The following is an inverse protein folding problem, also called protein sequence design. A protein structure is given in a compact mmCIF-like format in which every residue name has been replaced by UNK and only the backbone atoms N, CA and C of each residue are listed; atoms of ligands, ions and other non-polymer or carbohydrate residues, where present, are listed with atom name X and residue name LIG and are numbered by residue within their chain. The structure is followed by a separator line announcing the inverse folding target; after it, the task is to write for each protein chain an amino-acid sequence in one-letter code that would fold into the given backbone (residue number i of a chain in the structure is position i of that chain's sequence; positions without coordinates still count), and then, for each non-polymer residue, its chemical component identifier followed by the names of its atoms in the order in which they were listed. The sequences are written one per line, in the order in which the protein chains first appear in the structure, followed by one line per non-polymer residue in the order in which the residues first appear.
data_IF_908698578361
#
_entry.id   IF_908698578361
#
_cell.length_a   1.000
_cell.length_b   1.000
_cell.length_c   1.000
_cell.angle_alpha   90.00
_cell.angle_beta   90.00
_cell.angle_gamma   90.00
#
_symmetry.space_group_name_H-M   'P 1'
#
loop_
_entity.id
_entity.type
_entity.pdbx_description
1 polymer ?
#
# COMPACT_ATOMS: atom_id res chain seq x y z
N UNK A 1 57.62 -36.28 -27.66
CA UNK A 1 57.26 -34.63 -26.98
C UNK A 1 56.00 -34.88 -26.59
N UNK A 2 55.91 -34.20 -25.15
CA UNK A 2 54.73 -33.28 -24.27
C UNK A 2 53.33 -33.57 -24.64
N UNK A 3 53.06 -33.94 -23.39
CA UNK A 3 51.61 -34.31 -23.43
C UNK A 3 50.96 -33.25 -22.42
N UNK A 4 49.43 -33.28 -22.41
CA UNK A 4 49.38 -31.91 -21.23
C UNK A 4 48.71 -30.66 -21.71
N UNK A 5 47.72 -30.37 -22.41
CA UNK A 5 46.51 -29.26 -21.43
C UNK A 5 45.27 -29.26 -21.87
N UNK A 6 44.18 -30.65 -20.81
CA UNK A 6 42.96 -30.46 -21.23
C UNK A 6 41.53 -30.60 -20.16
N UNK A 7 42.68 -31.05 -19.21
CA UNK A 7 42.07 -31.23 -17.61
C UNK A 7 41.45 -29.91 -16.84
N UNK A 8 42.70 -29.41 -16.96
CA UNK A 8 41.49 -28.05 -16.44
C UNK A 8 40.84 -26.97 -16.93
N UNK A 9 40.49 -26.91 -18.18
CA UNK A 9 39.39 -25.71 -18.57
C UNK A 9 37.98 -26.92 -18.11
N UNK A 10 37.91 -28.02 -18.28
CA UNK A 10 36.24 -28.42 -18.00
C UNK A 10 36.15 -28.53 -16.79
N UNK A 11 37.00 -28.58 -15.37
CA UNK A 11 36.98 -28.37 -14.32
C UNK A 11 36.57 -26.77 -13.78
N UNK A 12 37.36 -25.65 -14.39
CA UNK A 12 37.21 -24.77 -14.14
C UNK A 12 35.69 -24.32 -14.90
N UNK A 13 35.18 -24.65 -16.30
CA UNK A 13 34.01 -24.53 -16.79
C UNK A 13 32.75 -25.54 -15.61
N UNK A 14 33.20 -26.38 -14.98
CA UNK A 14 31.86 -26.95 -13.90
C UNK A 14 31.89 -26.55 -12.71
N UNK A 15 32.70 -25.97 -11.99
CA UNK A 15 32.95 -25.04 -11.25
C UNK A 15 32.35 -23.56 -11.84
N UNK A 16 32.83 -22.70 -12.69
CA UNK A 16 31.90 -21.35 -12.66
C UNK A 16 30.31 -22.24 -13.19
N UNK A 17 30.03 -23.05 -13.74
CA UNK A 17 28.64 -23.38 -13.48
C UNK A 17 28.05 -23.79 -12.28
N UNK A 18 28.43 -24.45 -11.52
CA UNK A 18 28.01 -24.27 -9.99
C UNK A 18 28.24 -23.22 -9.03
N UNK A 19 29.21 -22.48 -9.37
CA UNK A 19 28.80 -20.91 -9.07
C UNK A 19 27.54 -20.52 -9.31
N UNK A 20 27.31 -20.29 -10.89
CA UNK A 20 26.12 -19.68 -11.31
C UNK A 20 24.91 -20.17 -10.84
N UNK A 21 24.78 -21.62 -11.01
CA UNK A 21 23.68 -22.08 -10.43
C UNK A 21 23.09 -21.92 -8.98
N UNK A 22 24.42 -21.66 -8.01
CA UNK A 22 24.15 -21.28 -6.65
C UNK A 22 23.92 -19.57 -6.43
N UNK A 23 24.34 -18.68 -7.40
CA UNK A 23 24.00 -17.74 -7.43
C UNK A 23 22.41 -17.43 -7.77
N UNK A 24 21.77 -18.18 -8.85
CA UNK A 24 20.69 -18.13 -9.44
C UNK A 24 19.46 -18.48 -8.50
N UNK A 25 19.99 -19.77 -7.77
CA UNK A 25 19.23 -20.08 -6.63
C UNK A 25 19.39 -19.63 -5.76
N UNK A 26 19.73 -18.71 -5.31
CA UNK A 26 20.19 -18.10 -4.20
C UNK A 26 19.22 -16.33 -4.18
N UNK A 27 19.61 -15.96 -5.25
CA UNK A 27 18.46 -14.84 -5.98
C UNK A 27 17.10 -15.50 -5.85
N UNK A 28 16.86 -16.24 -6.74
CA UNK A 28 15.28 -16.83 -6.67
C UNK A 28 14.40 -17.42 -5.40
N UNK A 29 15.38 -17.69 -4.31
CA UNK A 29 15.50 -17.73 -2.99
C UNK A 29 14.81 -16.56 -2.38
N UNK A 30 15.92 -15.43 -2.54
CA UNK A 30 15.26 -13.92 -2.05
C UNK A 30 14.34 -13.45 -2.56
N UNK A 31 14.36 -13.44 -3.57
CA UNK A 31 12.99 -12.68 -4.32
C UNK A 31 11.77 -13.81 -3.98
N UNK A 32 11.94 -14.86 -3.76
CA UNK A 32 10.78 -15.64 -3.44
C UNK A 32 9.95 -15.03 -1.41
N UNK A 33 11.50 -14.96 -1.05
CA UNK A 33 10.94 -14.62 0.39
C UNK A 33 10.32 -13.23 0.08
N UNK A 34 10.91 -12.00 -0.41
CA UNK A 34 10.44 -10.72 -0.38
C UNK A 34 9.56 -10.54 -1.14
N UNK A 35 8.53 -11.62 -2.42
CA UNK A 35 7.45 -11.21 -3.05
C UNK A 35 6.48 -12.20 -2.29
N UNK A 36 6.84 -13.04 -1.74
CA UNK A 36 6.21 -14.16 -0.75
C UNK A 36 5.68 -13.53 0.89
N UNK A 37 6.25 -12.85 1.63
CA UNK A 37 6.10 -11.89 3.08
C UNK A 37 4.97 -11.07 2.46
N UNK A 38 4.55 -9.85 1.95
CA UNK A 38 3.52 -9.59 1.96
C UNK A 38 2.35 -10.16 1.49
N UNK A 39 1.76 -11.06 0.82
CA UNK A 39 1.09 -12.15 0.53
C UNK A 39 0.66 -13.10 1.71
N UNK A 40 2.00 -13.56 2.67
CA UNK A 40 2.01 -14.03 3.92
C UNK A 40 1.62 -13.48 4.81
N UNK A 41 1.45 -12.06 5.31
CA UNK A 41 0.98 -11.42 6.58
C UNK A 41 -0.60 -10.93 6.24
N UNK A 42 -0.99 -10.89 4.53
CA UNK A 42 -2.36 -10.48 4.24
C UNK A 42 -3.35 -11.46 4.54
N UNK A 43 -2.60 -12.67 4.23
CA UNK A 43 -3.42 -14.10 4.40
C UNK A 43 -3.63 -13.96 6.07
N UNK A 44 -2.65 -13.86 6.99
CA UNK A 44 -2.68 -14.04 8.32
C UNK A 44 -3.97 -12.54 9.12
N UNK A 45 -3.77 -12.08 8.33
CA UNK A 45 -4.36 -10.29 8.86
C UNK A 45 -5.72 -11.28 8.19
N UNK A 46 -6.33 -11.77 7.40
CA UNK A 46 -7.81 -11.74 6.75
C UNK A 46 -8.15 -12.95 7.87
N UNK A 47 -7.27 -14.36 8.11
CA UNK A 47 -7.63 -15.08 9.05
C UNK A 47 -7.70 -14.40 10.47
N UNK A 48 -7.39 -13.85 10.78
CA UNK A 48 -7.65 -12.75 12.58
C UNK A 48 -8.38 -12.06 12.29
N UNK A 49 -8.82 -11.32 11.48
CA UNK A 49 -9.09 -10.34 11.23
C UNK A 49 -10.59 -10.16 9.80
N UNK A 50 -10.99 -11.28 9.79
CA UNK A 50 -12.16 -11.40 8.68
C UNK A 50 -13.50 -10.24 8.28
N UNK A 51 -12.92 -9.14 9.25
CA UNK A 51 -13.98 -8.80 8.88
C UNK A 51 -13.19 -6.94 9.11
N UNK A 52 -13.33 -5.92 8.55
CA UNK A 52 -12.49 -4.55 8.56
C UNK A 52 -13.15 -3.75 9.70
N UNK A 53 -12.08 -3.84 10.34
CA UNK A 53 -12.35 -2.90 12.12
C UNK A 53 -12.07 -1.64 11.65
N UNK A 54 -11.65 -0.84 10.64
CA UNK A 54 -12.17 0.35 10.54
C UNK A 54 -11.77 1.09 9.02
N UNK A 55 -12.81 2.31 8.18
CA UNK A 55 -12.65 3.03 7.03
C UNK A 55 -11.84 3.67 6.24
N UNK A 56 -10.83 3.94 5.54
CA UNK A 56 -9.98 4.84 5.18
C UNK A 56 -11.06 5.70 4.14
N UNK A 57 -11.00 6.62 3.98
CA UNK A 57 -11.47 7.37 2.88
C UNK A 57 -10.07 8.42 2.38
N UNK A 58 -9.74 7.96 1.61
CA UNK A 58 -8.83 8.83 0.34
C UNK A 58 -9.75 10.23 0.51
N UNK A 59 -9.73 11.08 0.47
CA UNK A 59 -10.37 12.61 -0.09
C UNK A 59 -10.22 13.78 -1.03
N UNK A 60 -10.11 14.49 -1.40
CA UNK A 60 -10.38 15.60 -2.55
C UNK A 60 -11.59 15.57 -3.47
N UNK A 61 -12.34 14.78 -2.90
CA UNK A 61 -13.76 14.96 -3.92
C UNK A 61 -15.23 14.83 -2.99
N UNK A 62 -15.81 16.21 -2.59
CA UNK A 62 -16.47 15.79 -1.79
C UNK A 62 -17.96 14.72 -1.56
N UNK A 63 -18.33 14.68 -2.71
CA UNK A 63 -19.36 13.16 -3.01
C UNK A 63 -18.49 11.97 -1.93
N UNK A 64 -17.51 11.97 -2.49
CA UNK A 64 -16.56 10.46 -1.60
C UNK A 64 -16.46 11.18 -0.26
N UNK A 65 -16.26 12.08 0.56
CA UNK A 65 -16.08 12.25 1.84
C UNK A 65 -17.54 12.27 2.36
N UNK A 66 -18.53 12.70 1.55
CA UNK A 66 -19.86 12.26 2.13
C UNK A 66 -20.58 10.79 2.02
N UNK A 67 -20.30 9.98 1.11
CA UNK A 67 -20.29 8.57 0.79
C UNK A 67 -20.15 7.93 2.24
N UNK A 68 -18.42 8.39 2.51
CA UNK A 68 -17.38 7.57 3.61
C UNK A 68 -18.22 8.04 5.03
N UNK A 69 -18.56 8.82 5.37
CA UNK A 69 -19.43 9.21 6.20
C UNK A 69 -21.05 8.89 6.42
N UNK A 70 -21.38 8.76 5.60
CA UNK A 70 -22.82 7.92 5.28
C UNK A 70 -22.58 6.07 5.58
N UNK A 71 -21.75 5.65 4.74
CA UNK A 71 -20.98 4.52 5.03
C UNK A 71 -20.34 4.03 6.79
N UNK A 72 -20.17 5.01 6.87
CA UNK A 72 -19.41 4.82 8.51
C UNK A 72 -21.13 4.79 9.44
N UNK A 73 -21.79 5.30 9.16
CA UNK A 73 -22.66 6.04 10.17
C UNK A 73 -23.62 4.38 9.90
N UNK A 74 -23.95 3.86 8.65
CA UNK A 74 -24.59 2.62 8.76
C UNK A 74 -23.68 1.59 8.86
N UNK A 75 -22.51 1.11 9.17
CA UNK A 75 -21.73 0.08 9.76
C UNK A 75 -20.89 0.90 11.30
N UNK A 76 -22.14 0.50 11.90
CA UNK A 76 -21.61 0.66 13.51
C UNK A 76 -20.74 -0.65 14.06
N UNK A 77 -19.78 -0.95 14.54
CA UNK A 77 -18.83 0.14 15.06
C UNK A 77 -17.35 1.01 14.60
N UNK A 78 -17.71 1.16 13.04
CA UNK A 78 -16.27 1.38 12.49
C UNK A 78 -15.67 3.01 12.61
N UNK A 79 -14.58 2.76 12.90
CA UNK A 79 -13.71 4.27 12.93
C UNK A 79 -13.42 4.23 11.65
N UNK A 80 -14.04 6.13 11.14
CA UNK A 80 -13.81 6.49 9.73
C UNK A 80 -12.41 7.69 9.83
N UNK A 81 -11.42 7.58 8.85
CA UNK A 81 -10.07 7.73 8.48
C UNK A 81 -10.39 8.68 8.07
N UNK A 82 -10.55 9.98 7.31
CA UNK A 82 -10.66 11.14 6.13
C UNK A 82 -9.13 11.36 5.88
N UNK A 83 -8.05 10.28 4.77
CA UNK A 83 -6.97 11.47 4.50
C UNK A 83 -7.13 12.39 3.38
N UNK A 84 -7.12 14.10 3.36
CA UNK A 84 -7.53 15.19 2.93
C UNK A 84 -7.32 16.03 3.11
N UNK A 85 -6.15 16.75 2.37
CA UNK A 85 -5.16 17.96 2.91
C UNK A 85 -6.46 19.16 2.59
N UNK A 86 -7.78 19.04 1.95
CA UNK A 86 -8.35 19.95 1.73
C UNK A 86 -9.75 20.20 2.09
N UNK A 87 -10.40 18.69 3.06
CA UNK A 87 -11.30 18.72 3.91
C UNK A 87 -11.48 20.38 4.30
N UNK A 88 -12.96 20.82 4.01
CA UNK A 88 -13.77 21.96 4.66
C UNK A 88 -14.83 21.29 5.70
N UNK A 89 -14.29 21.55 6.78
CA UNK A 89 -15.10 21.26 8.06
C UNK A 89 -16.53 21.43 8.27
N UNK A 90 -16.84 22.24 7.66
CA UNK A 90 -18.53 22.03 7.27
C UNK A 90 -19.44 21.43 6.83
N UNK A 91 -19.06 20.33 6.46
CA UNK A 91 -19.61 19.28 5.67
C UNK A 91 -19.80 17.63 6.51
N UNK A 92 -19.07 18.35 7.84
CA UNK A 92 -19.22 17.25 8.48
C UNK A 92 -20.43 16.84 9.86
N UNK A 93 -21.29 16.35 9.70
CA UNK A 93 -22.37 15.79 10.83
C UNK A 93 -21.93 16.68 12.11
N UNK A 94 -22.73 17.46 13.21
CA UNK A 94 -22.60 17.69 14.03
C UNK A 94 -21.04 17.21 15.27
N UNK A 95 -19.95 17.38 15.40
CA UNK A 95 -19.33 16.69 16.13
C UNK A 95 -19.84 16.37 17.78
N UNK A 96 -20.62 16.18 18.49
CA UNK A 96 -21.09 16.33 19.54
C UNK A 96 -21.46 14.89 19.73
N UNK A 97 -22.00 14.49 18.58
CA UNK A 97 -22.83 12.80 19.01
C UNK A 97 -22.03 11.48 18.18
N UNK A 98 -20.83 11.95 17.45
CA UNK A 98 -20.07 11.66 16.89
C UNK A 98 -18.78 11.66 16.91
N UNK A 99 -17.64 12.66 17.38
CA UNK A 99 -16.39 12.81 17.79
C UNK A 99 -15.57 12.04 17.78
N UNK A 100 -16.13 10.96 18.16
CA UNK A 100 -15.12 9.62 18.87
C UNK A 100 -14.84 8.57 17.71
N UNK A 101 -15.74 8.92 16.55
CA UNK A 101 -15.11 8.10 15.40
C UNK A 101 -14.76 8.33 14.46
N UNK A 102 -14.37 10.29 14.24
CA UNK A 102 -14.40 10.73 12.97
C UNK A 102 -12.98 11.44 12.95
N UNK A 103 -12.01 10.57 12.19
CA UNK A 103 -10.08 10.70 12.34
C UNK A 103 -10.18 11.56 10.53
N UNK A 104 -9.70 12.60 10.80
CA UNK A 104 -9.00 13.40 9.36
C UNK A 104 -7.52 13.84 9.65
N UNK A 105 -7.11 13.40 8.98
CA UNK A 105 -5.77 13.35 8.54
C UNK A 105 -5.55 14.48 7.15
N UNK A 106 -4.19 15.47 7.83
CA UNK A 106 -4.27 16.11 6.62
C UNK A 106 -2.63 16.77 6.51
N UNK A 107 -2.37 15.55 6.98
CA UNK A 107 -0.87 15.56 6.44
C UNK A 107 -0.46 15.11 5.13
N UNK A 108 -1.41 14.67 4.54
CA UNK A 108 -1.09 14.08 3.13
C UNK A 108 -0.87 14.48 2.10
N UNK A 109 0.07 14.68 1.04
CA UNK A 109 0.17 15.79 0.01
C UNK A 109 -0.25 14.91 -0.94
N UNK A 110 -0.28 13.83 -1.66
CA UNK A 110 -0.17 13.05 -2.12
C UNK A 110 -1.09 11.90 -2.13
N UNK A 111 -1.06 10.92 -3.19
CA UNK A 111 -2.10 9.19 -3.11
C UNK A 111 -0.96 8.87 -2.14
N UNK A 112 0.48 8.76 -2.29
CA UNK A 112 1.45 7.77 -1.43
C UNK A 112 1.51 8.05 0.36
N UNK A 113 1.12 9.08 0.10
CA UNK A 113 1.07 10.10 2.04
C UNK A 113 0.05 9.81 2.21
N UNK A 114 -1.18 9.67 1.55
CA UNK A 114 -2.42 9.20 2.37
C UNK A 114 -1.94 8.10 3.14
N UNK A 115 -1.64 7.35 2.64
CA UNK A 115 -1.11 5.90 2.87
C UNK A 115 -0.33 5.71 4.27
N UNK A 116 0.81 6.43 3.80
CA UNK A 116 1.87 6.26 5.28
C UNK A 116 2.15 6.96 6.22
N UNK A 117 0.78 7.97 6.25
CA UNK A 117 0.88 9.08 7.05
C UNK A 117 -0.10 8.28 8.30
N UNK A 118 -0.84 7.11 7.75
CA UNK A 118 -1.44 6.21 8.50
C UNK A 118 -1.36 5.15 9.56
N UNK A 119 0.12 4.97 9.05
CA UNK A 119 0.82 3.40 9.27
C UNK A 119 0.86 3.01 10.76
N UNK A 120 1.24 4.59 11.00
CA UNK A 120 1.85 4.42 12.87
C UNK A 120 0.36 4.45 13.35
N UNK A 121 -0.87 5.15 12.90
CA UNK A 121 -1.86 5.21 14.04
C UNK A 121 -2.56 3.93 13.77
N UNK A 122 -2.77 3.05 12.89
CA UNK A 122 -3.44 1.75 12.92
C UNK A 122 -2.44 0.88 13.19
N UNK A 123 -1.61 1.05 13.77
CA UNK A 123 -0.38 -0.04 14.49
C UNK A 123 -0.43 -0.10 15.45
N UNK A 124 -0.50 1.15 15.94
CA UNK A 124 -1.10 1.53 17.19
C UNK A 124 -2.45 1.14 17.73
N UNK A 125 -3.47 1.38 16.85
CA UNK A 125 -4.80 0.70 17.31
C UNK A 125 -4.97 -1.24 16.71
N UNK A 126 -3.78 -1.55 16.43
CA UNK A 126 -3.73 -3.05 15.88
C UNK A 126 -5.04 -3.51 14.75
N UNK A 127 -5.50 -2.61 13.61
CA UNK A 127 -5.65 -2.80 12.58
C UNK A 127 -5.32 -3.88 11.64
N UNK A 128 -5.95 -4.89 11.37
CA UNK A 128 -5.34 -5.73 10.63
C UNK A 128 -5.99 -5.93 9.35
N UNK A 129 -7.22 -5.40 9.54
CA UNK A 129 -8.15 -5.47 7.77
C UNK A 129 -9.04 -3.98 8.27
N UNK A 130 -8.97 -3.33 6.77
CA UNK A 130 -9.80 -2.22 6.83
C UNK A 130 -10.94 -2.21 5.68
N UNK A 131 -11.70 -0.87 5.13
CA UNK A 131 -11.78 -0.67 4.34
C UNK A 131 -11.31 0.21 3.65
N UNK A 132 -10.94 0.38 2.15
CA UNK A 132 -10.53 1.53 1.73
C UNK A 132 -11.74 1.95 0.24
N UNK A 133 -12.21 2.95 1.03
CA UNK A 133 -13.09 3.97 0.11
C UNK A 133 -12.28 5.05 -1.07
N UNK A 134 -12.38 4.88 -2.30
CA UNK A 134 -11.74 6.07 -2.77
C UNK A 134 -12.79 6.19 -4.48
N UNK A 135 -12.63 6.69 -5.20
CA UNK A 135 -13.07 6.82 -6.70
C UNK A 135 -12.74 5.81 -7.89
N UNK A 136 -13.79 4.94 -8.29
CA UNK A 136 -13.59 3.86 -9.08
C UNK A 136 -12.13 3.93 -9.92
N UNK A 137 -11.78 5.12 -10.83
CA UNK A 137 -11.07 6.03 -11.66
C UNK A 137 -9.25 5.85 -10.68
N UNK A 138 -9.63 6.00 -9.28
CA UNK A 138 -8.08 5.54 -8.45
C UNK A 138 -7.74 4.22 -7.87
N UNK A 139 -9.18 3.38 -7.80
CA UNK A 139 -9.06 2.14 -7.01
C UNK A 139 -7.97 1.73 -7.09
N UNK A 140 -7.51 1.17 -8.49
CA UNK A 140 -6.49 0.43 -9.09
C UNK A 140 -5.00 1.07 -8.29
N UNK A 141 -4.66 1.83 -8.41
CA UNK A 141 -3.32 3.14 -7.99
C UNK A 141 -3.66 2.69 -6.27
N UNK A 142 -5.01 3.30 -5.85
CA UNK A 142 -4.88 3.43 -4.27
C UNK A 142 -4.83 1.66 -3.89
N UNK A 143 -5.10 0.64 -4.45
CA UNK A 143 -4.70 -0.85 -4.22
C UNK A 143 -3.17 -1.64 -4.02
N UNK A 144 -2.73 -0.93 -5.43
CA UNK A 144 -1.03 -0.93 -5.48
C UNK A 144 -0.31 -0.10 -4.29
N UNK A 145 -0.63 0.81 -3.96
CA UNK A 145 0.15 1.63 -2.90
C UNK A 145 -0.17 0.95 -1.47
N UNK A 146 -1.73 0.51 -1.10
CA UNK A 146 -2.17 -0.20 -0.05
C UNK A 146 -1.60 -1.62 0.02
N UNK A 147 -1.42 -1.95 -1.16
CA UNK A 147 -0.89 -3.34 -0.98
C UNK A 147 0.64 -3.09 -0.56
N UNK A 148 1.37 -2.50 -1.11
CA UNK A 148 3.05 -1.88 -0.23
C UNK A 148 2.82 -1.53 1.05
N UNK A 149 2.41 -0.15 1.35
CA UNK A 149 2.44 0.43 2.24
C UNK A 149 1.34 -0.47 4.02
N UNK A 150 0.57 -0.89 3.22
CA UNK A 150 -0.49 -1.36 4.62
C UNK A 150 -0.02 -2.78 4.41
N UNK A 151 0.11 -4.05 3.43
CA UNK A 151 0.18 -4.96 3.28
C UNK A 151 1.52 -5.40 3.95
N UNK A 152 2.79 -4.66 3.61
CA UNK A 152 4.24 -4.92 4.41
C UNK A 152 3.85 -4.76 5.81
N UNK A 153 3.06 -4.10 6.79
CA UNK A 153 2.42 -3.73 8.13
C UNK A 153 1.41 -4.83 8.27
N UNK A 154 0.94 -5.96 7.64
CA UNK A 154 -0.13 -6.95 7.89
C UNK A 154 -1.79 -6.04 8.10
N UNK A 155 -1.91 -5.31 7.27
CA UNK A 155 -2.97 -4.70 7.19
C UNK A 155 -3.45 -5.37 5.63
N UNK A 156 -4.86 -5.66 5.78
CA UNK A 156 -5.25 -5.84 4.67
C UNK A 156 -6.48 -4.57 4.29
N UNK A 157 -6.54 -4.60 3.28
CA UNK A 157 -7.78 -3.77 2.88
C UNK A 157 -8.90 -4.64 1.54
N UNK A 158 -10.41 -4.34 2.07
CA UNK A 158 -11.55 -4.16 1.52
C UNK A 158 -11.65 -3.19 0.45
N UNK A 159 -11.47 -3.21 -0.93
CA UNK A 159 -11.47 -1.78 -1.88
C UNK A 159 -13.19 -1.46 -1.80
N UNK A 160 -13.80 -0.37 -1.69
CA UNK A 160 -15.40 0.26 -1.69
C UNK A 160 -14.87 1.42 -2.52
N UNK A 161 -15.74 0.95 -4.26
CA UNK A 161 -15.16 2.37 -5.07
C UNK A 161 -16.51 2.72 -5.17
N UNK A 162 -16.30 4.58 -4.80
CA UNK A 162 -17.28 5.26 -5.01
C UNK A 162 -17.42 5.40 -6.79
N UNK A 163 -18.58 5.59 -7.51
CA UNK A 163 -18.64 5.26 -8.77
C UNK A 163 -18.19 7.19 -9.35
N UNK A 164 -17.64 7.09 -10.53
CA UNK A 164 -17.08 8.01 -11.16
C UNK A 164 -17.51 8.45 -12.46
N UNK A 165 -17.24 9.60 -13.04
CA UNK A 165 -17.79 9.43 -14.60
C UNK A 165 -16.60 9.83 -15.07
N UNK A 166 -15.27 9.59 -14.46
CA UNK A 166 -14.28 9.56 -15.01
C UNK A 166 -13.50 8.48 -15.65
N UNK A 167 -12.47 8.48 -16.49
CA UNK A 167 -11.62 7.82 -17.33
C UNK A 167 -10.37 7.10 -16.07
N UNK A 168 -10.37 6.24 -16.33
CA UNK A 168 -9.19 5.37 -15.53
C UNK A 168 -8.02 6.28 -15.30
N UNK A 169 -7.35 5.82 -14.63
CA UNK A 169 -6.19 6.59 -14.39
C UNK A 169 -4.85 6.02 -15.44
N UNK A 170 -3.62 6.26 -16.02
CA UNK A 170 -3.08 5.95 -16.84
C UNK A 170 -2.22 5.26 -15.52
N UNK A 171 -1.12 3.95 -16.36
CA UNK A 171 -0.51 3.33 -15.71
C UNK A 171 0.89 4.29 -15.11
N UNK A 172 1.62 5.15 -16.01
CA UNK A 172 2.44 5.93 -15.65
C UNK A 172 2.24 6.73 -14.18
N UNK A 173 1.19 6.86 -13.97
CA UNK A 173 1.08 7.59 -12.30
C UNK A 173 0.77 6.62 -11.38
N UNK A 174 0.42 4.94 -11.79
CA UNK A 174 0.65 3.94 -11.11
C UNK A 174 2.11 3.41 -10.68
N UNK A 175 2.83 3.07 -12.03
CA UNK A 175 4.27 3.02 -11.43
C UNK A 175 5.01 4.24 -10.94
N UNK A 176 4.50 4.99 -10.74
CA UNK A 176 5.53 6.33 -10.63
C UNK A 176 5.54 6.33 -9.26
N UNK A 177 4.11 5.62 -8.88
CA UNK A 177 3.33 5.26 -6.59
C UNK A 177 4.11 4.74 -6.19
N UNK A 178 4.07 3.33 -6.73
CA UNK A 178 4.61 2.25 -6.57
C UNK A 178 6.25 2.73 -6.25
N UNK A 179 6.79 2.73 -7.18
CA UNK A 179 8.24 3.11 -7.25
C UNK A 179 8.23 4.05 -5.88
N UNK A 180 7.73 5.14 -5.67
CA UNK A 180 7.69 5.88 -4.90
C UNK A 180 7.43 4.93 -2.93
N UNK A 181 6.31 4.10 -3.24
CA UNK A 181 5.86 3.25 -2.20
C UNK A 181 7.13 2.60 -2.07
N UNK A 182 7.74 1.79 -2.74
CA UNK A 182 9.45 0.92 -2.54
C UNK A 182 10.47 1.60 -1.70
N UNK A 183 10.38 2.85 -2.41
CA UNK A 183 11.40 4.07 -1.56
C UNK A 183 11.18 4.42 -0.33
N UNK A 184 9.73 4.44 0.31
CA UNK A 184 9.33 4.19 1.46
C UNK A 184 9.33 3.38 2.54
N UNK A 185 9.23 2.18 1.49
CA UNK A 185 9.39 1.04 2.40
C UNK A 185 10.87 0.53 3.05
N UNK A 186 11.78 0.60 2.36
CA UNK A 186 13.00 0.88 2.40
C UNK A 186 13.76 1.92 2.97
N UNK A 187 13.46 2.93 3.20
CA UNK A 187 13.89 4.47 3.73
C UNK A 187 13.36 5.10 4.90
N UNK A 188 11.86 4.94 4.90
CA UNK A 188 10.81 5.69 5.55
C UNK A 188 10.61 7.17 4.78
N UNK A 189 11.36 7.52 3.83
CA UNK A 189 11.26 9.11 3.30
C UNK A 189 9.92 8.47 2.14
N UNK A 190 9.23 9.19 1.96
CA UNK A 190 7.98 9.42 0.87
C UNK A 190 8.35 9.41 -0.08
N UNK A 191 9.64 10.90 -0.42
CA UNK A 191 10.00 11.43 -1.46
C UNK A 191 8.74 12.11 -1.47
N UNK A 192 8.11 12.86 -1.32
CA UNK A 192 7.11 13.70 -1.54
C UNK A 192 7.90 14.79 -1.92
N UNK A 193 9.45 15.70 -1.45
CA UNK A 193 9.60 16.41 -1.48
C UNK A 193 10.54 16.48 -3.31
N UNK A 194 10.09 15.72 -3.43
CA UNK A 194 10.40 15.39 -5.30
C UNK A 194 9.71 15.93 -6.26
N UNK A 195 9.02 16.84 -6.05
CA UNK A 195 7.70 17.25 -6.66
C UNK A 195 8.54 18.36 -7.53
N UNK A 196 9.70 18.15 -9.07
CA UNK A 196 10.09 19.04 -10.02
C UNK A 196 8.17 19.94 -9.78
N UNK A 197 8.43 20.91 -9.91
CA UNK A 197 7.59 22.07 -10.26
C UNK A 197 7.56 21.68 -12.05
N UNK A 198 6.77 21.00 -12.76
CA UNK A 198 6.34 21.16 -13.80
C UNK A 198 4.66 21.26 -13.92
#
# INVERSE_FOLDING_TARGET
MSRVKTTSSSKNQRFQYKRCRFVCLSTAAVLFVLFGIIPLRLAIALERSPLPQAIIALGGDPRRESFAVDFALRHPPLEIWISSPYLKAFNLPDPSSSRSRIHIDRRAVDTVTNFTSLVAEFKQRYFQHVYLITSDFHMARAKAIAFFVFGSQGIAVTPISVPSNQQPESWFHISRDVCRTWLWMFTGRTGASLKSEI
#
